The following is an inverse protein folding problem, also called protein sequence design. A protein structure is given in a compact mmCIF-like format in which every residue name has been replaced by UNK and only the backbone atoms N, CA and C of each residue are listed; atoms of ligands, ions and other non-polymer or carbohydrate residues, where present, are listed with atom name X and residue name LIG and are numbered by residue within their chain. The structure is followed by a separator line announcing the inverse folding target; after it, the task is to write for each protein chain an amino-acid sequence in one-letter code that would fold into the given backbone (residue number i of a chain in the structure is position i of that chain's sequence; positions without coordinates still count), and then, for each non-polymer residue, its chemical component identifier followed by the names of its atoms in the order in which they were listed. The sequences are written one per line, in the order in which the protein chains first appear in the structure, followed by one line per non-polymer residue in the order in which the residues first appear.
data_IF_859116253571
#
_entry.id   IF_859116253571
#
_cell.length_a   1.000
_cell.length_b   1.000
_cell.length_c   1.000
_cell.angle_alpha   90.00
_cell.angle_beta   90.00
_cell.angle_gamma   90.00
#
_symmetry.space_group_name_H-M   'P 1'
#
loop_
_entity.id
_entity.type
_entity.pdbx_description
1 polymer ?
#
# COMPACT_ATOMS: atom_id res chain seq x y z
N UNK A 1 22.71 -8.42 6.31
CA UNK A 1 22.42 -7.74 5.42
C UNK A 1 21.21 -6.55 5.93
N UNK A 2 20.69 -5.80 5.87
CA UNK A 2 19.46 -4.71 6.15
C UNK A 2 18.66 -4.94 5.60
N UNK A 3 17.64 -6.11 5.58
CA UNK A 3 16.39 -5.92 4.65
C UNK A 3 15.83 -4.51 4.08
N UNK A 4 15.79 -3.74 4.55
CA UNK A 4 15.58 -2.59 3.85
C UNK A 4 16.25 -2.46 3.03
N UNK A 5 17.29 -2.02 2.82
CA UNK A 5 18.72 -2.04 1.85
C UNK A 5 18.57 -2.94 0.81
N UNK A 6 17.82 -4.12 0.93
CA UNK A 6 17.83 -5.25 0.05
C UNK A 6 16.85 -4.86 -0.31
N UNK A 7 15.56 -4.62 -0.04
CA UNK A 7 14.22 -4.42 -0.43
C UNK A 7 14.33 -3.54 -1.44
N UNK A 8 15.07 -2.21 -1.28
CA UNK A 8 15.41 -0.90 -2.09
C UNK A 8 15.92 -1.34 -3.00
N UNK A 9 17.20 -1.64 -3.07
CA UNK A 9 17.75 -2.62 -4.44
C UNK A 9 16.68 -2.75 -5.38
N UNK A 10 15.88 -3.87 -4.60
CA UNK A 10 15.02 -4.71 -5.79
C UNK A 10 14.13 -3.50 -6.12
N UNK A 11 13.82 -2.80 -5.46
CA UNK A 11 12.52 -1.53 -6.35
C UNK A 11 13.04 -0.89 -6.83
N UNK A 12 14.56 -0.69 -6.96
CA UNK A 12 15.15 0.25 -8.06
C UNK A 12 15.49 -0.82 -9.49
N UNK A 13 16.20 -2.11 -9.04
CA UNK A 13 15.67 -2.67 -10.20
C UNK A 13 14.55 -3.21 -11.26
N UNK A 14 13.90 -3.02 -10.25
CA UNK A 14 12.19 -3.24 -10.84
C UNK A 14 11.67 -2.51 -12.04
N UNK A 15 12.05 -0.66 -11.14
CA UNK A 15 12.02 0.62 -11.93
C UNK A 15 12.52 0.13 -13.28
N UNK A 16 13.80 -0.46 -13.05
CA UNK A 16 14.74 -0.56 -14.12
C UNK A 16 14.30 -1.41 -15.16
N UNK A 17 13.71 -2.55 -14.67
CA UNK A 17 12.98 -3.88 -15.40
C UNK A 17 11.69 -3.33 -16.20
N UNK A 18 10.98 -2.52 -15.67
CA UNK A 18 9.75 -1.82 -16.05
C UNK A 18 10.61 -0.95 -17.40
N UNK A 19 11.44 0.12 -17.34
CA UNK A 19 11.72 1.04 -17.86
C UNK A 19 12.47 0.21 -19.22
N UNK A 20 12.90 -1.00 -19.27
CA UNK A 20 13.82 -1.48 -20.25
C UNK A 20 12.88 -2.46 -20.98
N UNK A 21 11.52 -2.54 -20.39
CA UNK A 21 10.43 -3.15 -21.36
C UNK A 21 10.87 -4.98 -20.73
N UNK A 22 11.58 -4.99 -19.72
CA UNK A 22 11.96 -6.58 -19.62
C UNK A 22 10.98 -7.10 -18.33
N UNK A 23 9.76 -7.36 -19.03
CA UNK A 23 8.42 -8.18 -17.94
C UNK A 23 8.84 -9.12 -17.24
N UNK A 24 10.02 -10.24 -17.68
CA UNK A 24 10.60 -11.49 -17.14
C UNK A 24 11.42 -11.11 -16.24
N UNK A 25 12.58 -10.13 -16.26
CA UNK A 25 13.27 -9.49 -14.98
C UNK A 25 12.64 -8.74 -13.67
N UNK A 26 11.65 -7.67 -14.43
CA UNK A 26 10.51 -7.16 -13.43
C UNK A 26 9.56 -8.38 -12.88
N UNK A 27 9.23 -9.76 -13.59
CA UNK A 27 8.68 -11.08 -12.82
C UNK A 27 9.29 -11.63 -11.67
N UNK A 28 10.52 -11.91 -12.16
CA UNK A 28 11.68 -12.39 -11.29
C UNK A 28 11.99 -11.29 -10.13
N UNK A 29 12.79 -10.67 -10.14
CA UNK A 29 12.34 -9.08 -8.79
C UNK A 29 11.00 -9.15 -8.28
N UNK A 30 10.05 -9.16 -8.52
CA UNK A 30 8.71 -9.35 -7.89
C UNK A 30 8.63 -10.28 -7.11
N UNK A 31 8.76 -11.76 -7.44
CA UNK A 31 9.01 -12.69 -6.59
C UNK A 31 9.93 -13.02 -5.53
N UNK A 32 10.88 -12.14 -6.01
CA UNK A 32 11.85 -12.06 -4.93
C UNK A 32 11.44 -11.02 -3.91
N UNK A 33 10.69 -9.65 -4.30
CA UNK A 33 10.30 -8.71 -3.18
C UNK A 33 9.24 -9.19 -2.39
N UNK A 34 8.45 -10.41 -3.52
CA UNK A 34 7.38 -11.00 -2.31
C UNK A 34 8.08 -11.64 -1.01
N UNK A 35 9.15 -12.56 -1.32
CA UNK A 35 9.76 -13.34 -0.46
C UNK A 35 10.07 -12.66 0.78
N UNK A 36 10.90 -11.25 0.38
CA UNK A 36 11.36 -10.44 1.19
C UNK A 36 10.43 -9.55 2.24
N UNK A 37 8.92 -9.59 1.49
CA UNK A 37 8.13 -8.41 2.05
C UNK A 37 7.93 -8.71 3.45
N UNK A 38 7.90 -9.78 4.19
CA UNK A 38 7.27 -9.79 5.52
C UNK A 38 8.34 -9.54 6.40
N UNK A 39 10.12 -9.84 6.33
CA UNK A 39 10.98 -9.19 6.77
C UNK A 39 11.23 -8.01 6.59
N UNK A 40 11.15 -7.71 5.45
CA UNK A 40 11.26 -6.24 5.13
C UNK A 40 9.90 -5.01 5.93
N UNK A 41 8.68 -5.44 5.68
CA UNK A 41 7.45 -4.82 6.44
C UNK A 41 8.00 -4.77 8.18
N UNK A 42 8.63 -6.38 8.32
CA UNK A 42 8.88 -6.02 9.81
C UNK A 42 10.10 -5.24 10.20
N UNK A 43 11.07 -5.04 9.73
CA UNK A 43 12.10 -3.91 9.83
C UNK A 43 11.86 -2.70 9.58
N UNK A 44 10.88 -2.56 8.78
CA UNK A 44 10.11 -1.18 8.59
C UNK A 44 9.66 -1.02 9.71
N UNK A 45 8.70 -1.54 10.24
CA UNK A 45 7.98 -1.57 12.00
C UNK A 45 8.71 -1.44 13.10
N UNK A 46 9.60 -2.20 13.11
CA UNK A 46 11.09 -2.30 13.90
C UNK A 46 11.69 -0.61 13.93
N UNK A 47 11.96 -0.25 12.93
CA UNK A 47 12.65 0.70 12.66
C UNK A 47 11.52 2.32 13.50
N UNK A 48 10.53 1.83 12.58
CA UNK A 48 9.22 3.02 13.46
C UNK A 48 8.91 2.93 14.95
N UNK A 49 9.19 1.83 15.62
CA UNK A 49 8.64 1.72 16.80
C UNK A 49 10.47 2.06 17.71
N UNK A 50 11.55 2.62 16.81
CA UNK A 50 12.39 3.06 17.42
C UNK A 50 12.68 4.54 17.10
N UNK A 51 11.69 5.20 15.95
CA UNK A 51 12.11 6.50 15.62
C UNK A 51 10.62 6.95 15.24
N UNK A 52 9.81 7.03 16.89
CA UNK A 52 8.46 7.20 17.39
C UNK A 52 8.41 8.33 16.61
N UNK A 53 9.14 9.32 16.44
CA UNK A 53 9.01 11.09 16.65
C UNK A 53 9.71 11.26 14.51
N UNK A 54 8.00 11.30 14.51
CA UNK A 54 8.30 11.85 12.68
C UNK A 54 9.08 13.47 12.17
N UNK A 55 8.91 14.04 13.69
CA UNK A 55 9.40 15.01 14.38
C UNK A 55 10.94 15.72 14.79
N UNK A 56 11.97 15.52 14.58
CA UNK A 56 13.44 15.68 15.55
C UNK A 56 13.42 16.68 16.13
N UNK A 57 13.47 17.12 16.92
CA UNK A 57 14.23 18.24 17.56
C UNK A 57 15.14 18.50 17.45
N UNK A 58 15.72 19.59 16.61
CA UNK A 58 17.65 19.81 16.50
C UNK A 58 17.51 20.27 17.50
N UNK A 59 18.94 20.66 17.46
CA UNK A 59 19.73 21.34 19.34
C UNK A 59 19.35 22.65 18.89
N UNK A 60 19.17 23.41 18.12
CA UNK A 60 18.44 24.51 17.55
C UNK A 60 17.25 24.85 18.03
N UNK A 61 16.52 24.45 18.22
CA UNK A 61 15.17 24.42 18.70
C UNK A 61 14.45 24.25 17.34
N UNK A 62 15.02 23.37 16.56
CA UNK A 62 13.84 23.64 14.77
C UNK A 62 13.29 21.97 15.04
N UNK A 63 11.83 22.04 14.58
CA UNK A 63 11.61 20.51 14.26
C UNK A 63 11.61 20.44 12.59
N UNK A 64 12.70 19.60 12.29
CA UNK A 64 12.87 19.04 11.11
C UNK A 64 12.11 17.40 11.23
N UNK A 65 11.50 17.21 10.18
CA UNK A 65 11.04 15.92 9.52
C UNK A 65 12.42 14.73 9.33
N UNK A 66 11.85 13.53 10.32
CA UNK A 66 12.74 12.62 10.09
C UNK A 66 12.91 12.21 8.66
N UNK A 67 14.06 12.92 7.81
CA UNK A 67 14.20 12.31 6.25
C UNK A 67 14.21 10.33 6.51
N UNK A 68 15.01 9.74 7.41
CA UNK A 68 14.94 8.43 7.57
C UNK A 68 13.53 7.40 7.74
N UNK A 69 12.80 8.57 8.60
CA UNK A 69 11.28 7.96 8.57
C UNK A 69 10.74 8.17 7.56
N UNK A 70 10.67 8.96 6.68
CA UNK A 70 10.07 9.49 5.64
C UNK A 70 10.47 8.68 4.24
N UNK A 71 11.60 8.35 4.23
CA UNK A 71 12.25 7.14 3.26
C UNK A 71 11.76 5.70 3.67
N UNK A 72 12.15 5.47 4.89
CA UNK A 72 11.55 4.07 5.48
C UNK A 72 9.80 4.09 4.57
N UNK A 73 9.31 5.09 5.57
CA UNK A 73 7.96 4.92 4.70
C UNK A 73 7.78 4.68 3.23
N UNK A 74 8.73 5.50 2.40
CA UNK A 74 8.75 5.84 1.27
C UNK A 74 8.59 3.91 0.35
N UNK A 75 9.70 3.25 1.12
CA UNK A 75 10.26 2.14 0.77
C UNK A 75 8.78 0.67 1.11
N UNK A 76 7.87 1.25 2.16
CA UNK A 76 7.13 0.48 2.39
C UNK A 76 5.78 0.59 1.44
N UNK A 77 6.08 1.63 1.31
CA UNK A 77 4.64 2.08 0.29
C UNK A 77 4.98 1.38 -0.92
N UNK A 78 5.75 2.06 -1.29
CA UNK A 78 6.59 1.23 -3.09
C UNK A 78 6.38 -0.25 -3.07
N UNK A 79 7.09 -0.91 -1.74
CA UNK A 79 6.83 -2.22 -1.58
C UNK A 79 5.59 -3.36 -1.65
N UNK A 80 4.49 -2.39 -1.25
CA UNK A 80 3.04 -2.30 -0.92
C UNK A 80 2.61 -2.02 -2.37
N UNK A 81 2.67 -1.25 -3.07
CA UNK A 81 2.38 -0.87 -4.23
C UNK A 81 3.06 -2.40 -5.51
N UNK A 82 3.59 -2.15 -5.61
CA UNK A 82 3.90 -3.75 -6.63
C UNK A 82 3.77 -5.30 -5.98
N UNK A 83 3.41 -5.40 -4.89
CA UNK A 83 3.31 -6.37 -4.32
C UNK A 83 2.00 -6.75 -4.22
N UNK A 84 0.77 -5.36 -3.74
CA UNK A 84 -0.18 -5.93 -3.61
C UNK A 84 -0.89 -5.29 -5.09
N UNK A 85 -1.49 -5.84 -5.99
CA UNK A 85 -1.65 -5.65 -7.06
C UNK A 85 -2.99 -4.75 -7.02
N UNK A 86 -3.64 -3.39 -7.19
CA UNK A 86 -4.80 -2.90 -7.35
C UNK A 86 -5.55 -4.22 -7.93
N UNK A 87 -6.44 -4.90 -6.88
CA UNK A 87 -7.49 -5.26 -6.77
C UNK A 87 -7.69 -3.94 -6.48
N UNK A 88 -8.53 -3.29 -8.07
CA UNK A 88 -9.99 -2.56 -7.46
C UNK A 88 -10.58 -2.70 -6.64
N UNK A 89 -10.56 -1.83 -5.42
CA UNK A 89 -11.75 -1.64 -4.45
C UNK A 89 -13.06 -1.81 -5.61
N UNK A 90 -13.65 -3.04 -5.28
CA UNK A 90 -15.09 -2.85 -5.66
C UNK A 90 -15.16 -2.25 -4.66
N UNK A 91 -15.53 -0.97 -5.70
CA UNK A 91 -16.72 -0.32 -5.10
C UNK A 91 -17.84 -0.82 -4.65
N UNK A 92 -17.94 -1.32 -2.91
CA UNK A 92 -19.31 -1.35 -2.98
C UNK A 92 -19.83 -0.27 -2.77
N UNK A 93 -20.52 0.28 -3.81
CA UNK A 93 -21.42 0.90 -3.39
C UNK A 93 -22.60 0.21 -3.05
N UNK A 94 -22.75 1.14 -1.36
CA UNK A 94 -24.04 -0.01 -0.74
C UNK A 94 -25.11 0.63 -1.94
N UNK A 95 -25.67 -0.70 -2.30
CA UNK A 95 -27.42 -0.46 -2.83
C UNK A 95 -28.16 -0.16 -2.20
N UNK A 96 -28.22 0.85 -1.35
CA UNK A 96 -29.47 1.33 -0.33
C UNK A 96 -30.58 2.32 -1.33
N UNK A 97 -31.28 1.83 -1.83
CA UNK A 97 -31.50 2.50 -3.09
C UNK A 97 -32.98 1.18 -3.75
N UNK A 98 -33.36 0.41 -3.15
CA UNK A 98 -34.16 -0.35 -3.83
C UNK A 98 -35.62 0.26 -2.80
N UNK A 99 -36.19 1.22 -3.39
CA UNK A 99 -37.38 1.49 -3.06
C UNK A 99 -38.54 1.04 -3.61
N UNK A 100 -39.18 -0.07 -3.03
CA UNK A 100 -40.67 -1.01 -4.19
C UNK A 100 -41.40 0.26 -4.99
N UNK A 101 -41.95 -0.35 -6.05
CA UNK A 101 -42.75 0.55 -6.41
C UNK A 101 -43.99 0.97 -5.73
N UNK A 102 -44.60 1.26 -5.13
CA UNK A 102 -45.90 1.34 -4.69
C UNK A 102 -46.74 2.01 -5.52
N UNK A 103 -47.25 0.66 -6.33
CA UNK A 103 -48.24 0.51 -7.25
C UNK A 103 -49.38 0.93 -6.64
N UNK A 104 -50.60 1.58 -7.96
CA UNK A 104 -51.77 1.97 -6.59
C UNK A 104 -52.47 0.40 -5.90
N UNK A 105 -53.34 0.97 -4.92
CA UNK A 105 -53.98 -0.01 -4.32
C UNK A 105 -55.78 -0.60 -4.68
N UNK A 106 -54.99 -1.47 -6.05
CA UNK A 106 -56.47 -2.21 -6.13
C UNK A 106 -56.98 -2.84 -5.40
N UNK A 107 -58.80 -2.60 -5.45
CA UNK A 107 -59.82 -3.09 -4.26
C UNK A 107 -60.52 -4.35 -4.45
N UNK A 108 -60.28 -5.42 -2.82
CA UNK A 108 -61.07 -6.45 -3.26
C UNK A 108 -61.99 -6.92 -3.45
N UNK A 109 -62.67 -7.64 -4.18
CA UNK A 109 -64.29 -8.07 -4.20
C UNK A 109 -65.00 -8.69 -3.09
N UNK A 110 -66.06 -8.25 -2.84
CA UNK A 110 -66.48 -9.06 -1.52
C UNK A 110 -67.60 -9.23 -1.72
N UNK A 111 -68.84 -10.31 -1.55
CA UNK A 111 -69.74 -11.10 -2.38
C UNK A 111 -71.23 -10.40 -1.57
#
# INVERSE_FOLDING_TARGET
MNPINYAKGLLDEFEGALRTGSTKLAAEIKAELEKIAPHARRAIADLHGVVEDKIVKLPDGTEAENKLVTDIKAVGVRLDEVLAPKTTKAATKNPTGFTPPTGPADTPPAA
#
